data_IF_999811968839
#
_entry.id   IF_999811968839
#
_cell.length_a   1.000
_cell.length_b   1.000
_cell.length_c   1.000
_cell.angle_alpha   90.00
_cell.angle_beta   90.00
_cell.angle_gamma   90.00
#
_symmetry.space_group_name_H-M   'P 1'
#
loop_
_entity.id
_entity.type
_entity.pdbx_description
1 polymer ?
#
# COMPACT_ATOMS: atom_id res chain seq x y z
N UNK A 1 -21.95 12.13 5.04
CA UNK A 1 -21.24 10.65 5.07
C UNK A 1 -19.43 10.67 5.53
N UNK A 2 -19.25 9.82 6.05
CA UNK A 2 -18.07 10.15 6.59
C UNK A 2 -17.16 9.60 5.70
N UNK A 3 -16.23 10.49 5.08
CA UNK A 3 -15.50 10.04 4.54
C UNK A 3 -14.26 9.01 4.53
N UNK A 4 -14.26 7.77 3.43
CA UNK A 4 -13.85 6.56 3.95
C UNK A 4 -12.68 6.77 3.75
N UNK A 5 -11.98 7.45 3.06
CA UNK A 5 -10.66 7.20 3.61
C UNK A 5 -10.08 8.19 5.03
N UNK A 6 -11.30 8.71 5.87
CA UNK A 6 -10.93 9.18 7.01
C UNK A 6 -11.48 8.03 8.09
N UNK A 7 -11.98 6.75 7.44
CA UNK A 7 -12.36 5.67 9.00
C UNK A 7 -11.06 5.00 9.31
N UNK A 8 -10.78 4.73 10.72
CA UNK A 8 -9.93 3.51 11.03
C UNK A 8 -10.05 2.50 10.57
N UNK A 9 -8.94 1.43 10.04
CA UNK A 9 -8.94 0.28 9.73
C UNK A 9 -10.02 -0.62 10.41
N UNK A 10 -10.38 -0.58 11.22
CA UNK A 10 -11.35 -1.50 12.08
C UNK A 10 -12.68 -1.16 11.15
N UNK A 11 -12.89 -0.08 11.58
CA UNK A 11 -14.49 0.36 10.35
C UNK A 11 -14.57 -0.17 9.05
N UNK A 12 -13.16 0.39 8.28
CA UNK A 12 -13.68 -0.30 6.87
C UNK A 12 -13.46 -1.68 7.06
N UNK A 13 -12.48 -2.25 7.61
CA UNK A 13 -12.79 -3.78 7.74
C UNK A 13 -14.39 -4.06 8.11
N UNK A 14 -14.87 -3.66 8.57
CA UNK A 14 -16.57 -4.17 9.43
C UNK A 14 -17.34 -3.86 8.09
N UNK A 15 -17.11 -2.85 7.25
CA UNK A 15 -17.80 -1.96 6.05
C UNK A 15 -17.50 -3.22 5.15
N UNK A 16 -16.50 -3.85 4.74
CA UNK A 16 -16.33 -4.71 3.66
C UNK A 16 -16.64 -5.94 3.82
N UNK A 17 -16.46 -6.28 5.58
CA UNK A 17 -17.11 -8.01 5.91
C UNK A 17 -18.52 -8.03 5.24
N UNK A 18 -19.17 -7.12 6.02
CA UNK A 18 -20.66 -6.80 5.98
C UNK A 18 -20.74 -6.82 4.65
N UNK A 19 -20.51 -6.36 3.58
CA UNK A 19 -20.67 -6.18 2.17
C UNK A 19 -21.16 -4.64 1.91
N UNK A 20 -21.21 -3.50 3.06
CA UNK A 20 -21.70 -2.35 2.80
C UNK A 20 -20.72 -1.36 2.04
N UNK A 21 -18.90 -1.97 1.90
CA UNK A 21 -18.24 -1.41 1.23
C UNK A 21 -17.99 -2.51 0.37
N UNK A 22 -17.57 -2.62 -0.91
CA UNK A 22 -16.81 -3.82 -1.78
C UNK A 22 -15.31 -3.42 -1.31
N UNK A 23 -14.43 -4.16 -1.26
CA UNK A 23 -12.81 -4.61 -1.70
C UNK A 23 -12.56 -3.56 -2.35
N UNK A 24 -13.27 -3.82 -3.77
CA UNK A 24 -12.78 -2.99 -5.01
C UNK A 24 -13.34 -1.59 -4.86
N UNK A 25 -14.44 -1.03 -4.42
CA UNK A 25 -14.68 0.35 -4.25
C UNK A 25 -13.43 1.02 -3.15
N UNK A 26 -13.28 0.50 -1.88
CA UNK A 26 -12.55 0.83 -0.87
C UNK A 26 -11.28 1.00 -1.54
N UNK A 27 -10.47 -0.22 -2.51
CA UNK A 27 -9.29 0.01 -2.93
C UNK A 27 -9.34 1.04 -4.35
N UNK A 28 -10.22 1.12 -5.23
CA UNK A 28 -10.54 2.50 -5.82
C UNK A 28 -10.14 3.55 -5.44
N UNK A 29 -10.87 3.69 -4.05
CA UNK A 29 -11.11 5.11 -3.14
C UNK A 29 -9.24 5.58 -3.10
N UNK A 30 -8.60 4.28 -2.74
CA UNK A 30 -6.97 5.17 -2.43
C UNK A 30 -6.07 4.91 -3.63
N UNK A 31 -6.53 4.49 -4.76
CA UNK A 31 -6.09 4.59 -5.76
C UNK A 31 -6.04 6.08 -6.34
N UNK A 32 -7.53 6.71 -6.25
CA UNK A 32 -7.74 8.00 -6.78
C UNK A 32 -7.01 9.27 -5.81
N UNK A 33 -7.36 8.72 -4.65
CA UNK A 33 -6.39 9.55 -3.50
C UNK A 33 -5.33 9.78 -3.76
N UNK A 34 -4.20 8.97 -4.11
CA UNK A 34 -2.82 8.23 -4.54
C UNK A 34 -2.35 9.39 -5.73
N UNK A 35 -3.29 9.08 -6.72
CA UNK A 35 -2.97 9.63 -8.16
C UNK A 35 -3.62 11.15 -7.41
N UNK A 36 -4.15 11.29 -7.11
CA UNK A 36 -5.00 13.29 -7.09
C UNK A 36 -3.81 13.88 -6.15
N UNK A 37 -3.36 13.43 -4.77
CA UNK A 37 -2.30 14.16 -4.52
C UNK A 37 -0.99 13.54 -4.40
N UNK A 38 -0.27 12.51 -4.45
CA UNK A 38 0.52 11.69 -4.69
C UNK A 38 2.16 12.48 -5.36
N UNK A 39 1.40 13.36 -6.06
CA UNK A 39 2.26 13.84 -7.13
C UNK A 39 3.26 14.97 -6.51
N UNK A 40 2.93 15.61 -5.53
CA UNK A 40 3.52 16.61 -5.08
C UNK A 40 3.96 16.31 -3.59
N UNK A 41 3.62 14.81 -3.11
CA UNK A 41 4.00 14.24 -2.14
C UNK A 41 5.40 13.59 -2.40
N UNK A 42 4.93 12.37 -3.15
CA UNK A 42 6.06 11.35 -3.96
C UNK A 42 6.35 10.62 -2.84
N UNK A 43 5.29 9.55 -2.19
CA UNK A 43 5.09 8.76 -0.95
C UNK A 43 5.13 7.32 -1.57
N UNK A 44 4.06 7.04 -2.53
CA UNK A 44 3.82 5.92 -3.59
C UNK A 44 4.72 5.74 -4.40
N UNK A 45 6.13 5.51 -4.13
CA UNK A 45 7.48 5.12 -5.59
C UNK A 45 6.87 3.88 -6.37
N UNK A 46 6.44 3.07 -5.91
CA UNK A 46 5.88 2.00 -6.92
C UNK A 46 4.55 1.71 -6.60
N UNK A 47 4.04 1.66 -7.74
CA UNK A 47 2.69 1.13 -8.18
C UNK A 47 2.40 -0.24 -8.71
N UNK A 48 1.47 -0.95 -8.18
CA UNK A 48 0.76 -2.31 -8.64
C UNK A 48 -0.93 -2.25 -8.51
N UNK A 49 -1.78 -1.10 -8.85
CA UNK A 49 -2.85 -0.23 -8.97
C UNK A 49 -3.73 -1.84 -9.79
N UNK A 50 -3.30 -2.00 -10.70
CA UNK A 50 -3.65 -2.96 -11.49
C UNK A 50 -4.05 -4.47 -10.52
N UNK A 51 -2.67 -4.90 -10.34
CA UNK A 51 -2.93 -6.30 -9.97
C UNK A 51 -3.90 -5.84 -8.43
N UNK A 52 -3.90 -4.97 -7.61
CA UNK A 52 -4.50 -4.94 -6.41
C UNK A 52 -6.10 -4.87 -6.56
N UNK A 53 -6.29 -4.06 -7.62
CA UNK A 53 -7.89 -4.00 -8.38
C UNK A 53 -8.20 -5.40 -8.17
N UNK A 54 -7.08 -6.35 -9.29
CA UNK A 54 -7.66 -7.51 -9.34
C UNK A 54 -7.34 -8.24 -7.80
N UNK A 55 -6.68 -8.32 -7.09
CA UNK A 55 -7.12 -8.84 -5.75
C UNK A 55 -8.16 -8.52 -5.18
N UNK A 56 -8.46 -7.26 -5.17
CA UNK A 56 -9.94 -6.66 -4.00
C UNK A 56 -11.19 -7.45 -5.26
N UNK A 57 -11.20 -7.54 -6.40
CA UNK A 57 -12.83 -8.18 -6.94
C UNK A 57 -12.62 -9.66 -6.36
N UNK A 58 -11.36 -10.68 -6.75
CA UNK A 58 -11.15 -11.64 -5.86
C UNK A 58 -11.61 -11.92 -4.28
N UNK A 59 -11.23 -10.77 -3.61
CA UNK A 59 -11.77 -10.59 -2.71
C UNK A 59 -13.26 -10.39 -2.06
N UNK A 60 -13.95 -10.15 -2.64
CA UNK A 60 -15.20 -9.51 -3.15
C UNK A 60 -16.04 -10.90 -3.46
N UNK A 61 -15.60 -11.79 -4.46
CA UNK A 61 -16.24 -12.76 -4.69
C UNK A 61 -15.92 -13.94 -3.81
N UNK A 62 -14.88 -14.13 -2.60
CA UNK A 62 -14.38 -14.32 -1.97
C UNK A 62 -15.24 -14.60 -0.27
N UNK A 63 -15.94 -13.85 -0.44
CA UNK A 63 -16.57 -12.69 0.82
C UNK A 63 -18.07 -13.48 0.01
N UNK A 64 -18.65 -13.37 -0.57
CA UNK A 64 -20.10 -13.69 -1.29
C UNK A 64 -20.12 -15.07 -1.40
N UNK A 65 -19.17 -15.85 -1.69
CA UNK A 65 -19.23 -17.36 -1.61
C UNK A 65 -19.29 -17.42 0.09
N UNK A 66 -19.08 -16.68 1.13
CA UNK A 66 -18.63 -17.29 2.57
C UNK A 66 -17.72 -18.04 3.12
N UNK A 67 -16.58 -17.58 2.06
CA UNK A 67 -15.34 -18.04 2.74
C UNK A 67 -14.88 -16.90 3.66
N UNK A 68 -14.40 -17.49 4.90
CA UNK A 68 -13.76 -16.95 5.48
C UNK A 68 -12.42 -16.61 5.33
N UNK A 69 -11.88 -15.86 5.70
CA UNK A 69 -10.77 -14.67 5.16
C UNK A 69 -10.07 -13.93 6.10
N UNK A 70 -8.81 -13.57 6.57
CA UNK A 70 -8.28 -13.25 7.66
C UNK A 70 -8.71 -11.54 7.90
N UNK A 71 -8.05 -11.13 9.07
CA UNK A 71 -8.51 -9.89 9.44
C UNK A 71 -8.73 -8.91 8.43
N UNK A 72 -7.74 -9.03 7.80
CA UNK A 72 -7.40 -7.83 7.11
C UNK A 72 -7.62 -7.87 5.43
N UNK A 73 -8.89 -9.09 5.14
CA UNK A 73 -9.50 -9.61 4.28
C UNK A 73 -10.14 -8.50 2.84
N UNK A 74 -9.29 -8.18 1.99
CA UNK A 74 -9.93 -6.72 1.03
C UNK A 74 -9.57 -5.81 1.71
N UNK A 75 -8.82 -5.33 2.13
CA UNK A 75 -8.03 -4.21 3.29
C UNK A 75 -6.75 -3.67 2.54
N UNK A 76 -6.79 -2.08 1.09
CA UNK A 76 -5.70 -2.21 0.54
C UNK A 76 -4.63 -1.78 1.30
N UNK A 77 -3.11 -1.85 1.06
CA UNK A 77 -1.72 -1.06 2.24
C UNK A 77 -1.33 -1.14 1.07
N UNK A 78 -0.12 -0.03 1.85
CA UNK A 78 1.13 0.05 1.22
C UNK A 78 2.38 -0.72 1.89
N UNK A 79 3.06 -0.73 1.08
CA UNK A 79 4.94 -1.55 2.06
C UNK A 79 5.61 -0.67 2.40
N UNK A 80 6.39 -0.60 2.83
CA UNK A 80 7.75 -0.02 3.09
C UNK A 80 8.38 -0.60 2.26
N UNK A 81 9.71 0.40 0.87
CA UNK A 81 10.69 -0.40 0.65
C UNK A 81 11.65 -1.21 0.61
N UNK A 82 11.83 -0.88 1.94
CA UNK A 82 12.69 -1.91 2.57
C UNK A 82 11.74 -3.42 2.73
N UNK A 83 10.94 -3.84 2.41
CA UNK A 83 10.37 -5.46 2.84
C UNK A 83 10.20 -5.71 1.39
N UNK A 84 11.04 -6.55 1.06
CA UNK A 84 10.73 -7.88 0.00
C UNK A 84 9.19 -8.18 -0.05
N UNK A 85 8.96 -7.56 -1.40
CA UNK A 85 7.19 -7.93 -1.55
C UNK A 85 7.44 -8.80 -3.20
N UNK A 86 6.84 -10.06 -3.05
CA UNK A 86 6.89 -10.41 -4.00
C UNK A 86 6.30 -9.68 -5.02
N UNK A 87 7.21 -10.26 -6.44
CA UNK A 87 6.56 -9.99 -7.93
C UNK A 87 6.86 -8.11 -7.51
N UNK A 88 6.82 -7.85 -7.01
CA UNK A 88 7.00 -5.92 -6.68
C UNK A 88 8.24 -5.64 -6.37
N UNK A 89 9.05 -4.35 -7.39
CA UNK A 89 9.82 -3.54 -7.25
C UNK A 89 10.20 -3.33 -5.93
N UNK A 90 11.26 -3.96 -4.45
CA UNK A 90 11.96 -3.75 -3.62
C UNK A 90 13.31 -2.98 -3.38
N UNK A 91 13.56 -1.92 -3.47
CA UNK A 91 15.24 -1.64 -3.53
C UNK A 91 15.59 -0.89 -2.40
N UNK A 92 15.12 -0.81 -1.60
CA UNK A 92 16.03 -0.53 0.19
C UNK A 92 16.19 0.94 -0.31
N UNK A 93 15.96 1.63 -0.71
CA UNK A 93 16.03 2.83 -1.74
C UNK A 93 17.54 2.72 -2.28
N UNK A 94 18.02 1.99 -2.63
CA UNK A 94 19.50 1.63 -3.08
C UNK A 94 19.62 1.28 -4.22
N UNK A 95 20.43 2.32 -4.92
CA UNK A 95 21.01 2.39 -6.44
C UNK A 95 21.16 1.13 -6.98
N UNK A 96 21.90 0.18 -6.04
CA UNK A 96 22.39 -0.87 -6.56
C UNK A 96 21.09 -2.45 -6.56
N UNK A 97 20.19 -2.30 -6.22
CA UNK A 97 18.79 -2.22 -6.15
C UNK A 97 17.92 -2.08 -6.99
N UNK A 98 18.13 -0.82 -7.68
CA UNK A 98 16.93 -0.12 -8.39
C UNK A 98 16.51 -1.26 -9.16
N UNK A 99 16.33 -2.32 -9.51
CA UNK A 99 15.66 -3.18 -10.70
C UNK A 99 15.27 -4.51 -9.83
N UNK A 100 15.64 -4.28 -8.43
CA UNK A 100 15.78 -5.74 -7.82
C UNK A 100 14.08 -5.97 -7.68
N UNK A 101 13.90 -7.21 -8.39
CA UNK A 101 11.93 -7.47 -7.60
C UNK A 101 12.22 -9.53 -7.24
N UNK A 102 11.69 -8.86 -6.02
CA UNK A 102 12.00 -10.27 -5.33
C UNK A 102 11.04 -11.67 -5.62
N UNK A 103 11.58 -12.62 -5.38
CA UNK A 103 10.71 -13.80 -5.64
C UNK A 103 9.65 -13.84 -4.24
N UNK A 104 9.94 -13.84 -3.54
CA UNK A 104 9.64 -13.71 -2.20
C UNK A 104 8.57 -12.86 -1.50
N UNK A 105 8.13 -12.60 -0.40
CA UNK A 105 7.69 -11.96 0.85
C UNK A 105 8.38 -12.32 1.45
N UNK A 106 8.77 -10.94 2.16
CA UNK A 106 9.33 -10.64 3.56
C UNK A 106 8.07 -11.35 4.64
N UNK A 107 8.72 -11.69 5.68
CA UNK A 107 8.07 -12.56 6.70
C UNK A 107 6.40 -11.55 7.05
N UNK A 108 6.79 -10.26 7.03
CA UNK A 108 5.88 -9.44 7.59
C UNK A 108 4.46 -9.38 6.56
N UNK A 109 5.35 -9.14 5.12
CA UNK A 109 4.10 -9.11 4.10
C UNK A 109 3.60 -10.21 3.65
N UNK A 110 4.23 -11.44 4.05
CA UNK A 110 3.47 -12.89 3.50
C UNK A 110 2.77 -12.55 5.10
N UNK A 111 2.40 -12.68 6.12
CA UNK A 111 1.74 -12.43 7.27
C UNK A 111 0.38 -11.97 6.81
N UNK A 112 0.73 -10.49 6.38
CA UNK A 112 -0.25 -9.34 5.79
C UNK A 112 -1.20 -9.54 4.92
N UNK A 113 -0.26 -10.62 3.82
CA UNK A 113 -1.52 -11.10 3.22
C UNK A 113 -1.59 -12.29 3.18
N UNK A 114 -1.46 -13.03 3.67
CA UNK A 114 -2.26 -14.13 4.82
C UNK A 114 -3.93 -13.86 5.68
N UNK A 115 -3.72 -12.67 6.09
CA UNK A 115 -4.63 -12.00 6.76
C UNK A 115 -5.72 -11.91 5.30
N UNK A 116 -5.39 -11.41 4.50
CA UNK A 116 -6.35 -11.31 3.27
C UNK A 116 -5.98 -9.38 3.14
N UNK A 117 -4.81 -9.08 3.70
CA UNK A 117 -4.50 -7.46 2.99
C UNK A 117 -4.08 -7.21 1.90
N UNK A 118 -4.29 -6.77 0.31
CA UNK A 118 -4.12 -6.36 -0.38
C UNK A 118 -2.67 -4.88 -1.10
N UNK A 119 -1.77 -5.88 -1.29
CA UNK A 119 -0.17 -5.28 -1.26
C UNK A 119 -0.78 -4.26 -2.60
N UNK A 120 -0.94 -2.20 -2.64
CA UNK A 120 -1.05 -1.72 -3.57
C UNK A 120 0.35 -0.89 -4.53
N UNK A 121 0.75 -1.10 -3.54
CA UNK A 121 2.32 -0.15 -4.29
C UNK A 121 4.04 0.22 -2.41
N UNK A 122 4.70 0.46 -2.77
CA UNK A 122 5.67 0.40 -1.89
C UNK A 122 5.40 1.95 -1.53
N UNK A 123 6.43 1.96 -0.18
CA UNK A 123 6.28 3.72 0.01
C UNK A 123 7.88 3.92 0.01
N UNK A 124 7.81 5.28 0.20
CA UNK A 124 9.38 5.81 -0.34
C UNK A 124 10.14 6.00 1.05
N UNK A 125 11.67 5.66 1.01
CA UNK A 125 12.25 5.57 2.42
C UNK A 125 14.23 6.18 2.09
N UNK A 126 14.45 6.06 2.95
CA UNK A 126 16.24 6.93 2.81
C UNK A 126 16.77 5.55 2.50
N UNK A 127 17.82 5.73 2.09
CA UNK A 127 18.74 4.55 1.43
C UNK A 127 19.19 3.60 2.70
N UNK A 128 18.54 2.19 2.67
CA UNK A 128 18.57 1.26 4.15
C UNK A 128 18.36 1.55 5.19
N UNK A 129 17.17 2.21 5.20
CA UNK A 129 16.66 2.96 6.22
C UNK A 129 17.32 3.84 7.27
N UNK A 130 18.66 4.66 6.92
CA UNK A 130 19.60 4.92 7.52
C UNK A 130 19.34 6.44 8.01
N UNK A 131 18.11 7.44 7.61
CA UNK A 131 18.07 8.54 8.10
C UNK A 131 16.81 8.34 8.45
N UNK A 132 16.36 9.97 8.53
CA UNK A 132 14.83 10.33 9.14
C UNK A 132 14.28 10.48 8.08
N UNK A 133 14.61 11.18 6.70
CA UNK A 133 14.54 11.89 5.54
C UNK A 133 14.38 10.67 4.33
N UNK A 134 12.79 10.85 4.01
CA UNK A 134 12.63 10.06 3.06
C UNK A 134 13.12 10.70 1.39
N UNK A 135 14.07 10.07 1.29
CA UNK A 135 15.01 10.55 0.35
C UNK A 135 16.23 9.76 -0.07
N UNK A 136 16.09 8.98 -1.75
CA UNK A 136 16.96 8.33 -2.40
C UNK A 136 17.45 8.52 -4.08
N UNK A 137 17.99 8.12 -4.21
CA UNK A 137 18.41 8.43 -5.96
C UNK A 137 17.83 7.89 -6.52
N UNK A 138 17.03 7.10 -6.29
CA UNK A 138 16.28 6.05 -7.17
C UNK A 138 14.98 7.05 -7.34
N UNK A 139 14.05 7.69 -6.07
CA UNK A 139 12.51 8.16 -5.90
C UNK A 139 12.87 9.49 -5.94
N UNK A 140 14.10 9.87 -5.24
CA UNK A 140 13.58 11.55 -4.60
C UNK A 140 13.33 11.44 -3.53
N UNK A 141 12.59 12.79 -3.39
CA UNK A 141 12.23 12.98 -1.98
C UNK A 141 10.97 12.89 -1.67
N UNK A 142 10.39 12.57 -0.56
CA UNK A 142 9.08 12.32 -0.25
C UNK A 142 9.15 13.97 0.63
N UNK A 143 8.06 14.59 0.52
CA UNK A 143 7.85 15.85 1.20
C UNK A 143 6.72 16.11 2.21
N UNK A 144 6.93 16.64 3.54
CA UNK A 144 5.57 16.78 3.98
C UNK A 144 4.24 17.11 3.90
N UNK A 145 2.98 16.52 3.88
CA UNK A 145 1.82 17.08 2.99
C UNK A 145 1.41 18.78 3.65
N UNK A 146 1.92 18.65 5.34
CA UNK A 146 1.07 19.68 5.54
C UNK A 146 2.00 21.32 5.41
N UNK A 147 3.23 20.76 5.04
CA UNK A 147 4.14 21.77 4.29
C UNK A 147 5.41 21.40 3.43
N UNK A 148 5.10 20.84 1.89
CA UNK A 148 5.98 20.91 0.83
C UNK A 148 7.32 21.05 0.73
N UNK A 149 7.74 22.36 1.64
CA UNK A 149 8.83 23.06 1.98
C UNK A 149 9.94 22.46 3.23
N UNK A 150 8.93 21.45 4.11
CA UNK A 150 9.75 20.91 4.88
C UNK A 150 9.89 19.64 4.52
N UNK A 151 11.56 19.44 5.24
CA UNK A 151 11.88 17.97 4.55
C UNK A 151 11.42 16.32 5.34
N UNK A 152 11.21 17.58 6.89
CA UNK A 152 10.42 16.31 8.28
C UNK A 152 9.86 17.12 9.07
N UNK A 153 8.97 16.13 9.44
CA UNK A 153 8.39 17.45 10.76
C UNK A 153 9.06 18.20 12.00
#
# INVERSE_FOLDING_TARGET
MTEIGLLSTLEQTELVRSGELSSRELTEHFIERIERLDSEINAVVTRDFEVALKEADDADEQRQKGKSVGALHGIPITVKDALETRNLRSTGGAIELRDNVPDRDAAVVASLRKEGAIVMGKTNLPRWSGDIQSYNEIFGTTNNPWDLSLIHI
#
